data_IF_645700215486
#
_entry.id   IF_645700215486
#
_cell.length_a   1.000
_cell.length_b   1.000
_cell.length_c   1.000
_cell.angle_alpha   90.00
_cell.angle_beta   90.00
_cell.angle_gamma   90.00
#
_symmetry.space_group_name_H-M   'P 1'
#
loop_
_entity.id
_entity.type
_entity.pdbx_description
1 polymer ?
#
# COMPACT_ATOMS: atom_id res chain seq x y z
N UNK A 1 28.87 5.09 14.08
CA UNK A 1 27.21 5.51 14.03
C UNK A 1 26.37 4.87 13.82
N UNK A 2 25.10 4.60 14.44
CA UNK A 2 23.86 4.07 14.16
C UNK A 2 22.74 4.87 13.89
N UNK A 3 23.09 4.55 11.79
CA UNK A 3 22.19 5.96 11.45
C UNK A 3 20.61 5.03 11.54
N UNK A 4 19.34 5.38 12.38
CA UNK A 4 18.29 5.14 12.35
C UNK A 4 17.56 5.06 11.63
N UNK A 5 17.95 4.18 10.18
CA UNK A 5 17.25 3.82 9.07
C UNK A 5 15.67 3.95 9.27
N UNK A 6 15.08 4.34 10.47
CA UNK A 6 13.52 3.66 10.20
C UNK A 6 13.09 5.23 11.10
N UNK A 7 13.82 6.41 10.74
CA UNK A 7 12.83 7.95 11.59
C UNK A 7 12.26 7.93 10.13
N UNK A 8 10.51 7.83 10.34
CA UNK A 8 9.93 8.52 9.46
C UNK A 8 9.90 10.11 9.35
N UNK A 9 10.21 10.46 7.74
CA UNK A 9 10.32 11.79 7.08
C UNK A 9 9.34 12.38 7.42
N UNK A 10 9.12 13.38 7.96
CA UNK A 10 8.55 14.43 8.57
C UNK A 10 8.08 15.83 7.84
N UNK A 11 6.39 16.03 7.74
CA UNK A 11 6.03 16.35 6.93
C UNK A 11 6.38 18.40 6.70
N UNK A 12 6.97 18.64 5.27
CA UNK A 12 7.35 19.95 5.49
C UNK A 12 6.65 20.49 3.96
N UNK A 13 5.63 21.66 4.30
CA UNK A 13 5.00 22.43 3.12
C UNK A 13 5.90 23.15 2.36
N UNK A 14 7.02 23.31 2.93
CA UNK A 14 8.42 24.10 2.34
C UNK A 14 8.91 23.17 1.05
N UNK A 15 9.18 22.26 1.76
CA UNK A 15 10.55 21.41 0.99
C UNK A 15 9.37 19.99 0.73
N UNK A 16 8.09 20.42 0.46
CA UNK A 16 7.01 19.31 -0.58
C UNK A 16 7.62 18.20 -0.78
N UNK A 17 8.29 18.48 -2.31
CA UNK A 17 8.86 17.72 -3.29
C UNK A 17 10.28 17.24 -2.32
N UNK A 18 10.69 17.09 -1.46
CA UNK A 18 11.92 16.55 -0.70
C UNK A 18 11.11 15.50 0.26
N UNK A 19 10.61 15.98 0.74
CA UNK A 19 9.70 15.15 1.66
C UNK A 19 8.70 14.22 0.83
N UNK A 20 8.13 13.96 0.28
CA UNK A 20 7.95 13.42 -0.72
C UNK A 20 8.63 12.38 -1.57
N UNK A 21 9.64 12.50 -1.78
CA UNK A 21 10.77 11.77 -2.20
C UNK A 21 11.59 10.89 -1.25
N UNK A 22 11.64 11.49 -0.20
CA UNK A 22 12.21 11.06 0.80
C UNK A 22 10.67 9.58 1.93
N UNK A 23 9.30 10.36 1.56
CA UNK A 23 8.67 9.51 2.08
C UNK A 23 8.28 8.32 1.19
N UNK A 24 8.45 8.52 -0.05
CA UNK A 24 7.89 7.46 -1.11
C UNK A 24 9.18 6.48 -1.09
N UNK A 25 10.74 6.89 -0.78
CA UNK A 25 11.56 5.77 -0.34
C UNK A 25 11.61 4.76 0.89
N UNK A 26 11.27 6.15 1.88
CA UNK A 26 10.25 5.06 3.15
C UNK A 26 9.20 4.32 3.04
N UNK A 27 8.04 4.17 2.31
CA UNK A 27 7.37 3.56 2.42
C UNK A 27 7.28 2.14 1.22
N UNK A 28 8.11 2.71 0.34
CA UNK A 28 8.88 1.25 -0.65
C UNK A 28 9.92 0.48 0.38
N UNK A 29 10.94 1.01 1.47
CA UNK A 29 11.73 -0.28 2.41
C UNK A 29 10.78 -1.05 3.02
N UNK A 30 9.23 -0.27 3.48
CA UNK A 30 8.17 -1.31 4.11
C UNK A 30 7.46 -2.21 3.15
N UNK A 31 6.88 -1.93 1.96
CA UNK A 31 6.73 -2.79 1.26
C UNK A 31 6.23 -2.00 -0.34
N UNK A 32 6.23 -2.37 -1.84
CA UNK A 32 6.29 -2.07 -2.92
C UNK A 32 5.06 -1.41 -3.74
N UNK A 33 4.07 -1.90 -2.48
CA UNK A 33 2.37 -1.13 -2.69
C UNK A 33 2.43 -0.22 -1.93
N UNK A 34 2.71 0.04 -1.46
CA UNK A 34 2.48 1.20 -0.15
C UNK A 34 2.41 2.61 -0.86
N UNK A 35 2.91 2.76 -1.72
CA UNK A 35 2.84 4.38 -2.47
C UNK A 35 1.41 4.31 -3.79
N UNK A 36 1.42 3.04 -4.03
CA UNK A 36 0.34 3.03 -5.15
C UNK A 36 -1.08 2.85 -4.26
N UNK A 37 -0.85 2.08 -2.70
CA UNK A 37 -1.93 2.56 -1.88
C UNK A 37 -2.50 4.00 -1.62
N UNK A 38 -1.25 4.87 -1.25
CA UNK A 38 -1.58 6.34 -1.11
C UNK A 38 -2.34 6.85 -2.38
N UNK A 39 -1.74 6.70 -3.31
CA UNK A 39 -2.35 7.60 -4.79
C UNK A 39 -3.49 7.08 -5.31
N UNK A 40 -3.27 5.93 -5.27
CA UNK A 40 -4.79 5.14 -6.18
C UNK A 40 -5.87 4.32 -4.97
N UNK A 41 -5.48 4.48 -3.99
CA UNK A 41 -6.38 4.09 -2.44
C UNK A 41 -6.25 2.36 -2.59
N UNK A 42 -7.16 1.91 -1.71
CA UNK A 42 -6.44 0.67 -1.14
C UNK A 42 -6.54 -0.44 -2.02
N UNK A 43 -5.58 -1.36 -1.97
CA UNK A 43 -5.42 -2.56 -2.71
C UNK A 43 -6.67 -3.39 -2.97
N UNK A 44 -7.54 -3.65 -4.28
CA UNK A 44 -8.43 -4.44 -4.26
C UNK A 44 -7.82 -6.06 -3.96
N UNK A 45 -7.93 -7.14 -3.56
CA UNK A 45 -7.72 -8.18 -3.58
C UNK A 45 -8.23 -9.24 -4.39
N UNK A 46 -7.81 -9.46 -5.20
CA UNK A 46 -8.58 -10.71 -6.95
C UNK A 46 -8.27 -11.42 -6.75
N UNK A 47 -9.10 -12.66 -7.05
CA UNK A 47 -8.92 -14.02 -7.48
C UNK A 47 -9.61 -14.46 -9.14
N UNK A 48 -8.87 -15.14 -9.48
CA UNK A 48 -9.52 -15.45 -11.00
C UNK A 48 -11.02 -16.04 -11.10
N UNK A 49 -11.96 -15.87 -11.94
CA UNK A 49 -12.98 -15.88 -11.99
C UNK A 49 -12.77 -17.26 -13.30
N UNK A 50 -13.09 -18.62 -12.75
CA UNK A 50 -12.96 -19.79 -13.10
C UNK A 50 -13.89 -20.35 -14.11
N UNK A 51 -15.32 -19.53 -13.74
CA UNK A 51 -16.87 -19.59 -14.25
C UNK A 51 -16.30 -19.06 -15.79
N UNK A 52 -16.08 -18.36 -15.99
CA UNK A 52 -15.86 -17.48 -17.19
C UNK A 52 -14.77 -17.95 -18.04
N UNK A 53 -13.01 -18.04 -17.52
CA UNK A 53 -11.80 -18.40 -17.44
C UNK A 53 -12.48 -19.98 -18.95
N UNK A 54 -13.41 -20.78 -18.66
CA UNK A 54 -13.82 -21.78 -19.71
C UNK A 54 -14.64 -21.24 -20.96
N UNK A 55 -15.30 -20.41 -20.72
CA UNK A 55 -15.99 -19.99 -21.72
C UNK A 55 -15.78 -19.16 -23.02
N UNK A 56 -14.46 -17.99 -22.77
CA UNK A 56 -14.33 -17.20 -24.07
C UNK A 56 -13.19 -16.48 -24.04
N UNK A 57 -11.79 -17.20 -23.73
CA UNK A 57 -10.72 -16.09 -23.25
C UNK A 57 -10.34 -14.88 -22.65
N UNK A 58 -9.41 -14.16 -22.35
CA UNK A 58 -8.98 -13.93 -21.38
C UNK A 58 -9.03 -13.77 -19.79
N UNK A 59 -8.32 -13.88 -18.45
CA UNK A 59 -8.18 -14.34 -17.19
C UNK A 59 -9.15 -12.96 -17.12
N UNK A 60 -10.15 -13.44 -16.41
CA UNK A 60 -10.86 -12.31 -15.89
C UNK A 60 -11.19 -13.23 -13.90
N UNK A 61 -10.51 -11.72 -13.66
CA UNK A 61 -10.62 -11.11 -12.09
C UNK A 61 -11.82 -10.39 -11.54
N UNK A 62 -12.45 -11.61 -10.50
CA UNK A 62 -13.42 -10.98 -9.58
C UNK A 62 -12.39 -10.40 -7.83
N UNK A 63 -13.34 -9.38 -7.38
CA UNK A 63 -12.61 -8.96 -5.96
C UNK A 63 -12.94 -10.25 -5.65
N UNK A 64 -12.20 -10.97 -3.97
CA UNK A 64 -12.27 -11.47 -3.05
C UNK A 64 -12.95 -11.27 -2.02
N UNK A 65 -14.41 -11.78 -1.41
CA UNK A 65 -15.01 -11.46 -0.53
C UNK A 65 -13.79 -11.49 1.04
N UNK A 66 -14.26 -10.35 2.17
CA UNK A 66 -13.20 -10.26 3.35
C UNK A 66 -13.48 -12.13 4.06
N UNK A 67 -14.43 -13.00 4.08
CA UNK A 67 -13.96 -14.55 4.12
C UNK A 67 -13.49 -15.02 4.02
N UNK A 68 -12.81 -14.61 2.30
CA UNK A 68 -12.02 -15.51 1.45
C UNK A 68 -10.25 -15.32 2.05
N UNK A 69 -10.03 -14.14 2.32
CA UNK A 69 -9.09 -13.66 2.20
C UNK A 69 -7.87 -14.67 3.62
N UNK A 70 -6.84 -15.21 2.57
CA UNK A 70 -5.56 -15.80 3.52
C UNK A 70 -4.83 -14.72 4.19
N UNK A 71 -3.82 -15.49 4.73
CA UNK A 71 -3.18 -13.61 5.95
C UNK A 71 -2.31 -13.26 5.12
N UNK A 72 -1.61 -13.67 3.88
CA UNK A 72 -0.98 -12.97 2.78
C UNK A 72 -2.56 -11.74 2.62
N UNK A 73 -3.67 -11.75 1.67
CA UNK A 73 -4.51 -11.08 1.73
C UNK A 73 -5.09 -9.89 2.72
N UNK A 74 -4.87 -10.57 4.03
CA UNK A 74 -5.22 -9.70 4.94
C UNK A 74 -3.93 -8.39 5.52
N UNK A 75 -2.87 -9.26 5.25
CA UNK A 75 -1.53 -7.71 5.58
C UNK A 75 -1.31 -7.38 4.32
N UNK A 76 -2.05 -7.35 2.92
CA UNK A 76 -1.87 -6.31 1.76
C UNK A 76 -3.33 -5.30 1.80
N UNK A 77 -4.53 -5.78 2.30
CA UNK A 77 -5.76 -5.57 2.39
C UNK A 77 -5.35 -4.61 3.71
N UNK A 78 -4.09 -4.69 4.67
CA UNK A 78 -3.90 -3.47 6.03
C UNK A 78 -2.99 -2.82 5.57
N UNK A 79 -2.64 -2.48 4.22
CA UNK A 79 -0.96 -2.01 3.98
C UNK A 79 -2.00 0.25 4.10
N UNK A 80 -3.50 -0.04 3.61
CA UNK A 80 -3.94 1.31 3.81
C UNK A 80 -4.24 1.81 5.25
N UNK A 81 -4.26 0.83 6.65
CA UNK A 81 -4.20 1.53 7.52
C UNK A 81 -2.88 1.73 8.14
N UNK A 82 -1.65 0.88 7.58
CA UNK A 82 -0.52 1.11 7.90
C UNK A 82 0.38 2.73 7.16
N UNK A 83 -0.34 2.71 5.69
CA UNK A 83 0.02 3.86 5.30
C UNK A 83 -0.51 5.08 5.73
N UNK A 84 -1.83 4.99 6.16
CA UNK A 84 -2.81 6.22 6.77
C UNK A 84 -1.95 6.59 8.39
N UNK A 85 -1.98 5.09 8.96
CA UNK A 85 -0.67 5.79 10.30
C UNK A 85 0.79 6.52 9.88
N UNK A 86 1.35 6.01 8.83
CA UNK A 86 2.48 6.70 8.45
C UNK A 86 2.47 8.28 8.29
N UNK A 87 1.44 8.59 7.24
CA UNK A 87 1.27 9.50 7.07
C UNK A 87 0.76 10.89 8.29
N UNK A 88 -0.37 10.25 8.73
CA UNK A 88 -0.19 11.02 10.10
C UNK A 88 0.56 10.87 11.31
N UNK A 89 1.40 10.30 11.37
CA UNK A 89 2.59 10.40 12.55
C UNK A 89 3.63 11.68 11.61
N UNK A 90 3.63 11.57 10.17
CA UNK A 90 4.26 12.90 9.97
C UNK A 90 4.18 14.78 10.10
N UNK A 91 2.22 14.64 10.11
CA UNK A 91 1.86 15.73 10.74
C UNK A 91 1.85 15.73 12.43
N UNK A 92 1.87 15.15 13.24
CA UNK A 92 1.98 15.68 14.32
C UNK A 92 3.56 15.77 15.10
N UNK A 93 3.60 16.91 15.26
CA UNK A 93 4.89 17.87 15.96
C UNK A 93 4.85 17.62 17.37
#
# INVERSE_FOLDING_TARGET
MSTSHNKIPMFSKEDYDDWKIRMQAHLAAQDDDMWSVITEGPLKIMKPNLAFAISNGEPQFLEKSRHEYTNEDKKKANLDNVARDILYKTLVT
#
